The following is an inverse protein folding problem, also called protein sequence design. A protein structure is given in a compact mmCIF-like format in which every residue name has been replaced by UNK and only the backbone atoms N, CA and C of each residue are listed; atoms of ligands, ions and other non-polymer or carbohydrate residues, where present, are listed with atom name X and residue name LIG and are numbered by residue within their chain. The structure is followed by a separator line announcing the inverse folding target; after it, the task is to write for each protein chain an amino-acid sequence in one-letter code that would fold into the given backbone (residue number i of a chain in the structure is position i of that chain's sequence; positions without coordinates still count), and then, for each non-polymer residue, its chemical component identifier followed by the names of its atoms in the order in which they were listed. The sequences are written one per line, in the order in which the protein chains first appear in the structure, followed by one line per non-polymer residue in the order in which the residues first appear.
data_IF_844750632526
#
_entry.id   IF_844750632526
#
_cell.length_a   1.000
_cell.length_b   1.000
_cell.length_c   1.000
_cell.angle_alpha   90.00
_cell.angle_beta   90.00
_cell.angle_gamma   90.00
#
_symmetry.space_group_name_H-M   'P 1'
#
loop_
_entity.id
_entity.type
_entity.pdbx_description
1 polymer ?
#
# COMPACT_ATOMS: atom_id res chain seq x y z
N UNK A 1 4.93 -3.13 -36.31
CA UNK A 1 5.00 -1.63 -36.10
C UNK A 1 4.18 -1.26 -35.43
N UNK A 2 3.05 -2.09 -34.99
CA UNK A 2 1.87 -1.47 -33.87
C UNK A 2 2.64 -0.65 -32.64
N UNK A 3 3.98 -1.84 -32.20
CA UNK A 3 4.33 -1.71 -30.68
C UNK A 3 4.84 -0.01 -30.41
N UNK A 4 5.86 -0.03 -31.40
CA UNK A 4 6.29 1.49 -31.33
C UNK A 4 5.08 2.71 -31.73
N UNK A 5 3.88 2.11 -32.02
CA UNK A 5 3.11 3.40 -32.03
C UNK A 5 2.44 3.36 -30.58
N UNK A 6 2.03 2.29 -29.93
CA UNK A 6 1.85 1.57 -28.66
C UNK A 6 2.55 2.57 -27.60
N UNK A 7 4.01 1.81 -27.51
CA UNK A 7 4.22 3.01 -26.89
C UNK A 7 5.11 4.63 -26.97
N UNK A 8 4.67 5.01 -28.19
CA UNK A 8 5.01 6.38 -28.55
C UNK A 8 3.72 7.13 -27.98
N UNK A 9 2.96 6.65 -28.09
CA UNK A 9 1.18 7.43 -27.47
C UNK A 9 1.38 7.08 -25.75
N UNK A 10 1.73 6.05 -25.27
CA UNK A 10 1.69 5.52 -23.83
C UNK A 10 2.71 6.22 -22.92
N UNK A 11 3.70 6.56 -23.54
CA UNK A 11 5.17 6.76 -22.65
C UNK A 11 5.22 7.19 -21.68
N UNK A 12 4.21 8.61 -21.39
CA UNK A 12 4.39 9.10 -20.07
C UNK A 12 3.65 8.41 -19.27
N UNK A 13 2.56 7.31 -19.04
CA UNK A 13 1.49 6.65 -18.53
C UNK A 13 2.92 5.57 -18.19
N UNK A 14 3.81 4.97 -18.63
CA UNK A 14 4.61 3.87 -18.93
C UNK A 14 6.05 4.31 -17.83
N UNK A 15 5.99 5.73 -18.18
CA UNK A 15 7.49 6.26 -17.20
C UNK A 15 6.78 6.75 -15.88
N UNK A 16 5.72 7.16 -15.84
CA UNK A 16 4.90 7.50 -14.27
C UNK A 16 4.32 6.83 -13.52
N UNK A 17 3.51 5.48 -13.95
CA UNK A 17 3.58 4.56 -13.25
C UNK A 17 4.75 4.08 -12.88
N UNK A 18 5.73 3.27 -12.86
CA UNK A 18 6.81 2.82 -12.12
C UNK A 18 7.95 3.99 -11.05
N UNK A 19 7.52 4.85 -11.75
CA UNK A 19 7.85 6.58 -10.79
C UNK A 19 7.18 6.64 -9.64
N UNK A 20 5.73 6.66 -9.63
CA UNK A 20 5.00 6.77 -8.84
C UNK A 20 4.88 5.64 -8.05
N UNK A 21 4.97 4.69 -8.06
CA UNK A 21 5.36 3.33 -7.31
C UNK A 21 6.62 3.22 -6.82
N UNK A 22 7.76 3.38 -7.38
CA UNK A 22 8.93 3.65 -6.87
C UNK A 22 9.12 4.94 -5.91
N UNK A 23 8.35 5.61 -5.73
CA UNK A 23 8.28 6.86 -5.13
C UNK A 23 7.41 6.58 -3.57
N UNK A 24 6.30 6.01 -3.89
CA UNK A 24 6.12 4.78 -2.32
C UNK A 24 6.19 4.08 -1.79
N UNK A 25 7.21 3.57 -2.57
CA UNK A 25 8.38 1.91 -2.13
C UNK A 25 9.33 2.64 -0.97
N UNK A 26 9.59 4.19 -1.67
CA UNK A 26 10.85 4.81 -1.18
C UNK A 26 10.31 5.45 0.28
N UNK A 27 9.41 6.00 -0.03
CA UNK A 27 8.50 6.60 1.49
C UNK A 27 8.57 5.66 2.26
N UNK A 28 7.64 4.16 1.82
CA UNK A 28 7.49 3.77 2.73
C UNK A 28 8.43 2.98 3.65
N UNK A 29 9.96 2.70 3.03
CA UNK A 29 11.10 1.89 3.32
C UNK A 29 11.81 3.12 4.21
N UNK A 30 11.57 4.13 4.26
CA UNK A 30 11.79 5.22 5.01
C UNK A 30 11.38 5.53 6.31
N UNK A 31 10.03 5.01 6.15
CA UNK A 31 8.99 4.49 7.31
C UNK A 31 9.30 3.40 8.37
N UNK A 32 9.93 2.41 7.58
CA UNK A 32 10.55 0.94 8.49
C UNK A 32 11.85 1.51 8.76
N UNK A 33 12.62 2.44 9.01
CA UNK A 33 14.13 2.06 9.24
C UNK A 33 13.93 3.10 10.99
N UNK A 34 13.87 1.92 12.06
CA UNK A 34 13.94 2.26 13.13
C UNK A 34 14.62 3.20 13.77
N UNK A 35 15.25 3.66 13.06
CA UNK A 35 16.36 4.83 13.51
C UNK A 35 15.72 6.28 12.93
N UNK A 36 14.56 6.21 12.23
CA UNK A 36 14.22 7.33 12.16
C UNK A 36 12.73 7.68 12.73
N UNK A 37 12.08 6.15 12.65
CA UNK A 37 10.95 6.36 13.19
C UNK A 37 10.58 5.07 13.99
N UNK A 38 10.29 5.17 15.68
CA UNK A 38 10.25 4.38 16.52
C UNK A 38 9.43 3.59 15.89
N UNK A 39 9.29 1.89 16.33
CA UNK A 39 8.67 1.27 15.63
C UNK A 39 6.28 1.61 16.02
N UNK A 40 6.75 2.29 17.59
CA UNK A 40 5.48 2.59 18.03
C UNK A 40 4.77 3.87 17.37
N UNK A 41 5.31 3.98 17.05
CA UNK A 41 4.93 5.64 15.84
C UNK A 41 5.07 5.68 14.65
N UNK A 42 4.84 3.91 14.07
CA UNK A 42 4.64 3.66 12.77
C UNK A 42 3.57 3.65 12.12
N UNK A 43 2.82 5.08 11.60
CA UNK A 43 1.27 5.23 11.06
C UNK A 43 1.29 3.46 10.29
N UNK A 44 0.21 2.41 10.60
CA UNK A 44 0.08 1.42 9.84
C UNK A 44 -0.73 2.13 8.55
N UNK A 45 -0.27 1.77 7.34
CA UNK A 45 -0.67 1.94 6.23
C UNK A 45 -2.55 1.79 6.42
N UNK A 46 -3.15 2.84 5.78
CA UNK A 46 -4.47 3.16 6.24
C UNK A 46 -5.24 1.49 5.43
N UNK A 47 -4.70 1.19 4.71
CA UNK A 47 -4.94 -0.46 3.72
C UNK A 47 -4.90 -1.29 4.83
N UNK A 48 -3.85 -1.12 5.49
CA UNK A 48 -3.81 -2.53 6.58
C UNK A 48 -4.65 -2.39 7.69
N UNK A 49 -4.70 -1.37 8.30
CA UNK A 49 -5.78 -0.63 9.09
C UNK A 49 -7.06 -1.33 8.96
N UNK A 50 -7.66 -0.90 8.06
CA UNK A 50 -8.75 -1.43 7.31
C UNK A 50 -8.96 -2.93 6.88
N UNK A 51 -8.09 -3.48 6.27
CA UNK A 51 -8.19 -4.76 6.52
C UNK A 51 -8.13 -5.55 7.92
N UNK A 52 -7.79 -5.31 8.86
CA UNK A 52 -7.43 -5.40 10.36
C UNK A 52 -8.95 -5.03 10.99
N UNK A 53 -9.43 -4.00 11.12
CA UNK A 53 -10.50 -3.65 11.62
C UNK A 53 -11.57 -4.63 10.83
N UNK A 54 -11.35 -4.78 9.55
CA UNK A 54 -12.62 -6.21 8.78
C UNK A 54 -12.11 -7.36 9.46
N UNK A 55 -11.42 -8.19 9.31
CA UNK A 55 -10.84 -9.12 9.94
C UNK A 55 -11.33 -9.36 11.71
N UNK A 56 -11.57 -8.14 12.39
CA UNK A 56 -11.47 -8.05 13.88
C UNK A 56 -13.07 -7.91 13.93
N UNK A 57 -13.54 -7.49 13.07
CA UNK A 57 -15.24 -7.45 13.01
C UNK A 57 -15.82 -8.50 12.85
N UNK A 58 -15.39 -9.30 12.00
CA UNK A 58 -15.66 -10.52 12.15
C UNK A 58 -15.67 -11.81 12.97
N UNK A 59 -14.41 -11.86 13.96
CA UNK A 59 -13.86 -12.32 14.67
C UNK A 59 -15.34 -11.70 16.00
N UNK A 60 -15.23 -10.45 16.34
CA UNK A 60 -16.02 -10.38 17.64
C UNK A 60 -17.53 -10.23 17.30
N UNK A 61 -18.06 -10.64 16.07
CA UNK A 61 -19.45 -11.05 15.66
C UNK A 61 -19.38 -12.60 15.65
N UNK A 62 -18.62 -13.29 15.63
CA UNK A 62 -18.43 -15.17 15.98
C UNK A 62 -19.07 -15.30 17.44
N UNK A 63 -17.98 -14.30 18.18
CA UNK A 63 -18.35 -14.67 19.82
C UNK A 63 -19.35 -14.45 20.11
N UNK A 64 -20.18 -13.29 19.64
CA UNK A 64 -21.03 -12.58 20.33
C UNK A 64 -22.36 -13.86 20.09
N UNK A 65 -22.05 -14.08 18.82
CA UNK A 65 -23.43 -15.52 18.20
C UNK A 65 -23.00 -16.34 19.29
N UNK A 66 -22.03 -17.10 20.13
CA UNK A 66 -22.09 -18.22 20.47
C UNK A 66 -22.62 -18.34 22.22
N UNK A 67 -22.92 -16.77 22.77
CA UNK A 67 -23.11 -16.77 24.08
C UNK A 67 -24.95 -16.82 24.04
#
# INVERSE_FOLDING_TARGET
MQAKSFVSKNLVAIIMVPTILGGHYAWYRLQQMDELVKPEQRSQLPILKYINDFFNKDTAKVETMKK
#
